data_IF_149211406959
#
_entry.id   IF_149211406959
#
_cell.length_a   1.000
_cell.length_b   1.000
_cell.length_c   1.000
_cell.angle_alpha   90.00
_cell.angle_beta   90.00
_cell.angle_gamma   90.00
#
_symmetry.space_group_name_H-M   'P 1'
#
loop_
_entity.id
_entity.type
_entity.pdbx_description
1 polymer ?
#
# COMPACT_ATOMS: atom_id res chain seq x y z
N UNK A 1 14.91 -18.76 5.04
CA UNK A 1 13.19 -19.20 5.21
C UNK A 1 12.03 -17.90 4.52
N UNK A 2 11.46 -18.41 3.46
CA UNK A 2 10.69 -17.10 2.81
C UNK A 2 9.52 -16.28 3.70
N UNK A 3 9.26 -15.25 3.94
CA UNK A 3 8.44 -14.71 5.05
C UNK A 3 7.06 -14.42 4.15
N UNK A 4 6.38 -14.82 4.84
CA UNK A 4 4.43 -14.46 4.94
C UNK A 4 4.63 -13.07 5.58
N UNK A 5 4.33 -12.23 4.46
CA UNK A 5 4.36 -10.63 4.96
C UNK A 5 2.68 -10.52 5.66
N UNK A 6 2.35 -9.44 6.72
CA UNK A 6 0.92 -9.19 7.12
C UNK A 6 0.26 -8.23 6.56
N UNK A 7 -0.89 -8.04 6.76
CA UNK A 7 -1.93 -6.50 6.86
C UNK A 7 -0.96 -5.38 7.57
N UNK A 8 -0.09 -4.20 7.11
CA UNK A 8 -0.14 -3.24 7.73
C UNK A 8 -0.99 -2.79 9.10
N UNK A 9 -1.82 -3.14 9.41
CA UNK A 9 -2.81 -3.11 10.43
C UNK A 9 -2.86 -3.88 10.97
N UNK A 10 -3.04 -3.54 12.73
CA UNK A 10 -3.50 -4.86 13.71
C UNK A 10 -5.20 -5.08 13.41
N UNK A 11 -5.71 -4.52 13.08
CA UNK A 11 -7.31 -4.57 13.39
C UNK A 11 -7.94 -5.22 11.56
N UNK A 12 -9.24 -5.28 11.50
CA UNK A 12 -9.50 -5.57 10.43
C UNK A 12 -9.69 -4.50 9.31
N UNK A 13 -9.79 -4.50 8.07
CA UNK A 13 -9.79 -3.40 7.27
C UNK A 13 -10.97 -3.75 6.20
N UNK A 14 -11.27 -2.36 5.62
CA UNK A 14 -12.19 -2.52 4.36
C UNK A 14 -11.50 -1.85 3.35
N UNK A 15 -11.21 -2.35 2.30
CA UNK A 15 -10.52 -1.72 1.09
C UNK A 15 -11.56 -0.99 0.24
N UNK A 16 -11.33 -0.40 0.01
CA UNK A 16 -12.10 0.98 -0.86
C UNK A 16 -11.99 1.52 -2.19
N UNK A 17 -10.69 0.94 -2.64
CA UNK A 17 -9.95 0.78 -4.17
C UNK A 17 -8.80 -0.41 -4.40
N UNK A 18 -9.78 -1.20 -5.45
CA UNK A 18 -8.79 -2.15 -5.81
C UNK A 18 -7.77 -1.98 -6.63
N UNK A 19 -6.07 -2.62 -7.02
CA UNK A 19 -5.28 -2.36 -8.02
C UNK A 19 -6.17 -2.72 -9.57
N UNK A 20 -6.02 -1.78 -9.87
CA UNK A 20 -6.69 -1.28 -11.92
C UNK A 20 -7.54 -1.86 -11.70
N UNK A 21 -8.16 -1.88 -10.89
CA UNK A 21 -9.71 -1.94 -10.90
C UNK A 21 -10.38 -0.98 -11.76
N UNK A 22 -11.06 -1.38 -13.37
CA UNK A 22 -11.83 -0.69 -14.57
C UNK A 22 -12.62 0.62 -13.61
N UNK A 23 -13.45 0.22 -12.58
CA UNK A 23 -14.48 1.07 -12.43
C UNK A 23 -13.65 2.58 -11.77
N UNK A 24 -13.22 2.35 -11.09
CA UNK A 24 -11.83 3.44 -10.81
C UNK A 24 -11.60 4.20 -12.01
N UNK A 25 -10.51 3.59 -12.84
CA UNK A 25 -10.05 4.10 -14.04
C UNK A 25 -12.13 5.11 -14.78
N UNK A 26 -12.96 4.14 -14.84
CA UNK A 26 -13.52 4.95 -15.63
C UNK A 26 -14.66 6.29 -14.57
N UNK A 27 -14.51 5.70 -13.45
CA UNK A 27 -14.99 7.12 -12.57
C UNK A 27 -14.19 8.01 -12.65
N UNK A 28 -12.85 8.51 -12.57
CA UNK A 28 -12.54 9.46 -12.95
C UNK A 28 -12.13 10.00 -14.56
N UNK A 29 -12.24 9.01 -15.34
CA UNK A 29 -12.49 9.21 -16.44
C UNK A 29 -13.87 10.62 -16.65
N UNK A 30 -15.05 10.10 -15.94
CA UNK A 30 -16.61 10.14 -16.55
C UNK A 30 -16.54 11.76 -15.56
N UNK A 31 -16.03 11.44 -14.56
CA UNK A 31 -16.30 12.70 -13.40
C UNK A 31 -15.54 13.95 -12.86
N UNK A 32 -14.05 13.29 -13.64
CA UNK A 32 -13.68 14.18 -13.24
C UNK A 32 -12.67 14.82 -14.71
N UNK A 33 -12.94 14.51 -15.81
CA UNK A 33 -12.40 14.27 -17.11
C UNK A 33 -10.67 14.08 -17.00
N UNK A 34 -10.71 13.08 -16.11
CA UNK A 34 -8.93 12.77 -15.79
C UNK A 34 -8.99 11.26 -16.69
N UNK A 35 -8.85 11.25 -18.12
CA UNK A 35 -8.42 10.24 -19.15
C UNK A 35 -7.42 9.36 -18.52
N UNK A 36 -7.22 7.93 -18.29
CA UNK A 36 -6.61 7.09 -18.06
C UNK A 36 -5.64 6.88 -16.27
N UNK A 37 -6.36 7.81 -16.07
CA UNK A 37 -6.12 7.41 -14.53
C UNK A 37 -6.21 5.86 -13.87
N UNK A 38 -5.06 5.52 -13.83
CA UNK A 38 -5.19 3.80 -13.31
C UNK A 38 -4.68 3.79 -11.85
N UNK A 39 -5.69 2.95 -10.58
CA UNK A 39 -4.93 2.85 -9.27
C UNK A 39 -3.85 2.10 -9.17
N UNK A 40 -2.78 2.39 -8.78
CA UNK A 40 -2.01 1.08 -8.93
C UNK A 40 -1.75 0.84 -7.33
N UNK A 41 -2.09 0.94 -6.87
CA UNK A 41 -2.23 0.26 -5.09
C UNK A 41 -3.62 -0.36 -4.48
N UNK A 42 -3.61 -0.24 -3.46
CA UNK A 42 -4.91 -0.97 -2.66
C UNK A 42 -5.30 0.20 -1.52
N UNK A 43 -6.44 1.05 -1.75
CA UNK A 43 -7.39 1.93 -0.64
C UNK A 43 -7.83 0.96 0.68
N UNK A 44 -7.04 1.64 1.62
CA UNK A 44 -8.00 0.40 2.88
C UNK A 44 -8.38 1.35 4.18
N UNK A 45 -8.81 1.07 4.80
CA UNK A 45 -9.44 1.93 6.00
C UNK A 45 -9.80 0.66 7.35
N UNK A 46 -9.29 1.14 8.38
CA UNK A 46 -9.66 0.23 9.29
C UNK A 46 -10.83 0.57 10.09
N UNK A 47 -11.56 -0.90 10.46
CA UNK A 47 -13.07 -0.60 10.60
C UNK A 47 -12.96 0.09 12.34
N UNK A 48 -12.59 0.03 13.16
CA UNK A 48 -12.16 0.31 14.17
C UNK A 48 -12.01 1.54 14.65
N UNK A 49 -11.35 2.40 13.67
CA UNK A 49 -10.71 3.19 13.64
C UNK A 49 -9.20 3.61 14.36
N UNK A 50 -8.60 2.94 14.20
CA UNK A 50 -7.03 2.68 14.97
C UNK A 50 -6.24 3.13 13.16
N UNK A 51 -5.83 3.87 13.54
CA UNK A 51 -5.24 4.52 12.24
C UNK A 51 -3.52 3.98 12.28
N UNK A 52 -3.08 3.48 13.36
CA UNK A 52 -1.75 3.35 13.17
C UNK A 52 -1.28 2.16 12.13
N UNK A 53 -0.38 2.78 11.36
CA UNK A 53 0.36 2.03 10.01
C UNK A 53 1.35 0.88 10.92
N UNK A 54 1.89 -0.42 10.48
CA UNK A 54 2.97 -1.06 11.02
C UNK A 54 3.25 -1.50 10.06
N UNK A 55 4.64 -2.40 10.11
CA UNK A 55 5.57 -2.99 9.20
C UNK A 55 4.91 -3.89 8.64
N UNK A 56 4.67 -4.95 7.87
CA UNK A 56 4.12 -5.79 7.27
C UNK A 56 4.92 -6.97 7.67
N UNK A 57 6.10 -7.09 8.22
CA UNK A 57 7.11 -8.18 8.28
C UNK A 57 8.88 -7.40 8.18
N UNK A 58 9.69 -8.50 8.29
CA UNK A 58 10.95 -8.23 8.08
C UNK A 58 11.61 -7.43 6.72
N UNK A 59 11.89 -6.09 7.16
CA UNK A 59 12.11 -5.32 6.17
C UNK A 59 13.03 -3.85 6.42
N UNK A 60 13.29 -3.34 5.58
CA UNK A 60 14.82 -2.12 5.36
C UNK A 60 13.49 -0.69 5.12
N UNK A 61 13.61 0.10 6.02
CA UNK A 61 13.34 1.75 5.45
C UNK A 61 14.11 1.83 3.79
N UNK A 62 13.82 2.07 2.94
CA UNK A 62 14.19 2.67 1.99
C UNK A 62 14.43 4.16 1.62
N UNK A 63 13.11 4.74 2.13
CA UNK A 63 12.58 6.17 1.86
C UNK A 63 11.88 6.74 2.96
N UNK A 64 11.35 7.91 3.64
CA UNK A 64 10.08 8.14 3.92
C UNK A 64 10.42 9.85 3.42
N UNK A 65 9.29 10.58 3.51
CA UNK A 65 9.37 11.77 2.73
C UNK A 65 7.83 12.39 2.57
N UNK A 66 7.83 13.77 2.28
CA UNK A 66 6.34 14.16 1.85
C UNK A 66 6.44 14.71 0.49
N UNK A 67 5.80 14.85 -0.42
CA UNK A 67 5.38 15.08 -1.49
C UNK A 67 3.72 16.10 -2.02
N UNK A 68 3.59 17.01 -2.47
CA UNK A 68 2.11 17.77 -3.25
C UNK A 68 1.21 16.70 -3.22
N UNK A 69 1.59 15.91 -4.10
CA UNK A 69 0.45 14.20 -4.64
C UNK A 69 0.22 13.63 -3.96
N UNK A 70 1.39 12.81 -3.34
CA UNK A 70 1.32 11.76 -2.64
C UNK A 70 1.06 11.99 -1.34
N UNK A 71 1.45 12.80 -0.83
CA UNK A 71 1.62 13.76 0.59
C UNK A 71 2.71 12.57 1.37
N UNK A 72 2.56 12.46 2.54
CA UNK A 72 3.88 11.72 3.67
C UNK A 72 3.52 10.29 3.25
N UNK A 73 4.63 10.01 2.72
CA UNK A 73 4.95 8.48 2.40
C UNK A 73 6.22 7.64 2.67
N UNK A 74 6.32 6.30 3.10
CA UNK A 74 7.21 5.67 3.59
C UNK A 74 7.67 4.62 2.67
N UNK A 75 8.24 4.32 2.33
CA UNK A 75 8.80 2.67 1.52
C UNK A 75 9.90 2.24 2.62
N UNK A 76 9.14 0.80 2.04
CA UNK A 76 10.21 -0.45 2.89
C UNK A 76 10.57 -1.56 2.26
N UNK A 77 11.87 -2.39 1.70
CA UNK A 77 12.13 -3.03 1.31
C UNK A 77 11.49 -4.25 1.98
N UNK A 78 11.16 -5.16 1.32
CA UNK A 78 10.94 -6.80 2.05
C UNK A 78 11.42 -7.61 1.06
N UNK A 79 12.71 -8.35 1.61
CA UNK A 79 13.46 -9.28 1.26
C UNK A 79 12.82 -10.74 0.88
N UNK A 80 12.60 -11.56 0.54
CA UNK A 80 12.46 -12.91 0.60
C UNK A 80 10.99 -13.35 1.04
N UNK A 81 10.11 -12.52 -0.08
CA UNK A 81 8.48 -12.37 0.53
C UNK A 81 7.84 -13.50 -0.49
N UNK A 82 6.93 -14.15 0.32
CA UNK A 82 5.86 -15.48 -0.45
C UNK A 82 4.31 -14.35 -1.11
N UNK A 83 4.61 -14.88 -2.50
CA UNK A 83 3.16 -14.66 -3.07
C UNK A 83 2.66 -15.52 -2.98
N UNK A 84 1.39 -15.25 -2.52
CA UNK A 84 0.58 -16.58 -2.23
C UNK A 84 -0.86 -16.91 -3.38
N UNK A 85 -0.71 -15.87 -4.40
CA UNK A 85 -1.75 -15.77 -5.74
C UNK A 85 -0.62 -16.94 -6.74
N UNK A 86 1.22 -16.44 -6.91
CA UNK A 86 1.56 -17.13 -7.33
C UNK A 86 2.62 -18.69 -6.87
N UNK A 87 2.16 -19.02 -5.83
CA UNK A 87 3.32 -19.84 -4.71
C UNK A 87 4.45 -19.91 -4.76
N UNK A 88 4.86 -18.42 -4.83
CA UNK A 88 6.29 -18.88 -5.45
C UNK A 88 6.86 -17.48 -4.23
N UNK A 89 8.25 -17.92 -4.22
CA UNK A 89 9.06 -16.57 -3.49
C UNK A 89 9.18 -15.68 -4.36
N UNK A 90 9.07 -13.62 -4.05
CA UNK A 90 9.82 -13.05 -4.42
C UNK A 90 11.29 -12.55 -3.86
N UNK A 91 12.58 -12.29 -4.76
CA UNK A 91 13.64 -11.94 -4.12
C UNK A 91 13.08 -11.04 -3.38
N UNK A 92 12.79 -10.02 -3.52
CA UNK A 92 12.42 -8.65 -2.70
C UNK A 92 11.23 -7.90 -3.70
N UNK A 93 10.57 -7.35 -2.60
CA UNK A 93 9.95 -6.27 -3.07
C UNK A 93 9.44 -5.04 -2.47
N UNK A 94 9.08 -3.36 -3.31
CA UNK A 94 9.11 -2.20 -2.43
C UNK A 94 7.89 -2.29 -2.39
N UNK A 95 7.31 -1.98 -1.16
CA UNK A 95 5.88 -1.09 -0.64
C UNK A 95 6.12 0.01 -0.15
N UNK A 96 5.45 0.62 -0.38
CA UNK A 96 5.16 2.23 -0.73
C UNK A 96 3.56 2.43 0.18
N UNK A 97 3.50 3.19 1.31
CA UNK A 97 2.60 3.51 1.76
C UNK A 97 2.60 4.72 2.60
N UNK A 98 1.21 5.38 1.38
CA UNK A 98 1.13 6.74 0.95
C UNK A 98 -0.05 7.56 1.95
N UNK A 99 -0.29 8.67 1.59
CA UNK A 99 -0.78 9.75 2.15
C UNK A 99 -1.08 9.83 3.97
N UNK A 100 -0.09 9.33 4.39
CA UNK A 100 0.19 9.14 5.80
C UNK A 100 -0.08 11.03 6.48
N UNK A 101 -0.96 10.90 7.98
CA UNK A 101 -0.80 11.92 8.44
C UNK A 101 0.46 12.98 9.42
N UNK A 102 1.11 11.41 9.78
CA UNK A 102 2.53 11.60 10.03
C UNK A 102 3.74 10.07 10.31
N UNK A 103 4.48 10.35 10.35
CA UNK A 103 5.55 9.58 10.23
C UNK A 103 5.86 8.90 11.70
N UNK A 104 6.00 7.58 11.82
CA UNK A 104 6.42 6.79 13.16
C UNK A 104 7.47 7.46 14.14
N UNK A 105 7.72 7.60 15.46
CA UNK A 105 8.53 8.40 15.95
C UNK A 105 9.83 7.81 15.80
N UNK A 106 10.28 6.78 15.40
CA UNK A 106 11.38 6.58 15.38
C UNK A 106 12.26 6.36 13.52
N UNK A 107 11.18 7.00 12.40
CA UNK A 107 11.46 5.96 11.16
C UNK A 107 12.99 7.07 10.98
N UNK A 108 13.95 5.97 10.43
CA UNK A 108 15.39 6.23 9.94
C UNK A 108 15.33 5.57 8.49
N UNK A 109 15.85 6.25 7.75
CA UNK A 109 16.47 5.34 6.40
C UNK A 109 17.67 4.49 6.78
N UNK A 110 16.94 2.90 6.45
CA UNK A 110 18.23 1.89 6.56
C UNK A 110 17.80 1.26 7.74
N UNK A 111 16.97 1.48 8.49
CA UNK A 111 16.24 1.10 9.63
C UNK A 111 15.57 -0.31 9.50
N UNK A 112 16.09 -1.25 10.11
CA UNK A 112 15.05 -2.67 10.41
C UNK A 112 13.70 -2.34 10.72
N UNK A 113 12.55 -2.98 10.02
CA UNK A 113 11.09 -2.93 9.93
C UNK A 113 10.59 -4.33 10.64
N UNK A 114 10.00 -4.67 11.81
CA UNK A 114 9.22 -5.35 12.17
C UNK A 114 7.81 -5.31 11.97
N UNK A 115 6.97 -6.46 12.43
CA UNK A 115 4.99 -6.15 12.22
C UNK A 115 4.96 -5.63 13.64
N UNK A 116 6.19 -5.03 14.51
CA UNK A 116 5.89 -3.82 15.87
C UNK A 116 6.61 -2.42 15.52
N UNK A 117 7.28 -2.49 14.43
CA UNK A 117 7.54 -0.66 13.91
C UNK A 117 6.60 -0.05 13.48
N UNK A 118 6.22 0.71 14.16
CA UNK A 118 5.00 2.25 13.43
C UNK A 118 6.09 2.75 12.25
N UNK A 119 5.27 2.27 11.08
CA UNK A 119 5.50 3.49 10.10
C UNK A 119 4.97 4.62 9.93
N UNK A 120 3.74 4.95 10.59
CA UNK A 120 3.27 6.13 10.39
C UNK A 120 1.33 6.21 10.76
N UNK A 121 1.29 6.95 10.71
CA UNK A 121 -0.44 7.51 10.98
C UNK A 121 -1.13 7.57 9.49
N UNK A 122 -2.50 6.61 9.37
CA UNK A 122 -2.86 6.74 8.27
C UNK A 122 -3.73 8.46 7.98
N UNK A 123 -3.55 8.71 7.21
CA UNK A 123 -4.10 10.13 6.87
C UNK A 123 -4.89 10.13 5.59
N UNK A 124 -4.75 11.76 5.15
CA UNK A 124 -4.91 12.03 3.39
C UNK A 124 -4.49 13.03 2.86
N UNK A 125 -3.29 13.42 3.32
CA UNK A 125 -1.97 14.02 3.20
C UNK A 125 -1.91 14.10 1.15
N UNK A 126 -1.40 14.86 0.76
CA UNK A 126 -1.32 15.05 -0.39
C UNK A 126 -2.84 15.03 -1.04
N UNK A 127 -2.09 15.67 -2.41
CA UNK A 127 -3.95 16.61 -3.10
C UNK A 127 -4.16 14.78 -3.88
N UNK A 128 -4.00 13.54 -3.96
CA UNK A 128 -4.49 12.56 -4.35
C UNK A 128 -4.98 11.93 -2.88
N UNK A 129 -4.16 12.48 -1.59
CA UNK A 129 -4.86 11.58 -0.51
C UNK A 129 -6.81 12.16 -0.26
N UNK A 130 -7.54 12.80 -0.67
CA UNK A 130 -8.46 13.25 -0.65
C UNK A 130 -8.88 13.86 0.97
N UNK A 131 -7.85 14.53 1.54
CA UNK A 131 -7.80 15.25 2.58
C UNK A 131 -8.83 14.84 4.11
N UNK A 132 -9.28 15.54 5.03
CA UNK A 132 -9.56 15.60 5.82
C UNK A 132 -11.02 14.53 6.11
N UNK A 133 -11.32 14.37 4.59
CA UNK A 133 -13.15 14.01 4.25
C UNK A 133 -12.52 12.70 3.42
N UNK A 134 -11.82 11.77 3.43
CA UNK A 134 -10.99 10.80 2.73
C UNK A 134 -10.17 10.47 3.22
N UNK A 135 -9.91 10.22 4.61
CA UNK A 135 -8.56 9.46 4.88
C UNK A 135 -8.85 7.75 4.54
N UNK A 136 -7.43 7.51 3.60
CA UNK A 136 -7.15 5.99 4.01
C UNK A 136 -5.81 5.63 3.90
N UNK A 137 -5.59 4.55 4.18
CA UNK A 137 -3.88 4.37 3.60
C UNK A 137 -3.85 3.77 2.27
N UNK A 138 -3.13 4.33 1.22
CA UNK A 138 -2.64 3.61 -0.26
C UNK A 138 -1.58 2.88 0.02
N UNK A 139 -1.62 1.31 -0.64
CA UNK A 139 -0.39 0.69 -0.57
C UNK A 139 0.08 0.59 -2.29
N UNK A 140 0.98 0.79 -2.67
CA UNK A 140 1.77 0.15 -3.70
C UNK A 140 2.37 -0.89 -3.13
N UNK A 141 2.65 -2.14 -3.94
CA UNK A 141 4.01 -3.07 -4.20
C UNK A 141 4.61 -3.34 -5.56
N UNK A 142 5.81 -3.46 -5.26
CA UNK A 142 6.67 -2.93 -6.62
C UNK A 142 7.50 -4.40 -6.87
N UNK A 143 8.09 -5.45 -7.84
CA UNK A 143 9.18 -6.13 -7.89
C UNK A 143 9.87 -5.23 -8.08
N UNK A 144 10.70 -4.21 -8.58
CA UNK A 144 11.69 -3.34 -8.98
C UNK A 144 12.08 -2.84 -7.96
N UNK A 145 12.35 -3.36 -6.79
CA UNK A 145 13.00 -2.56 -5.56
C UNK A 145 14.37 -1.59 -6.00
N UNK A 146 15.07 -2.10 -7.35
CA UNK A 146 16.10 -0.84 -7.30
C UNK A 146 15.70 0.56 -7.74
N UNK A 147 14.20 0.42 -7.85
CA UNK A 147 13.53 1.80 -8.33
C UNK A 147 12.60 1.99 -7.14
N UNK A 148 13.13 1.25 -6.11
CA UNK A 148 11.81 1.13 -5.02
C UNK A 148 10.90 3.40 -4.66
N UNK A 149 11.37 3.90 -5.01
CA UNK A 149 10.75 5.49 -5.03
C UNK A 149 9.78 5.51 -6.08
N UNK A 150 10.19 4.48 -7.44
CA UNK A 150 9.41 5.07 -8.47
C UNK A 150 7.90 4.75 -8.28
N UNK A 151 7.03 5.80 -8.92
CA UNK A 151 5.58 5.08 -9.01
C UNK A 151 4.78 5.66 -10.29
N UNK A 152 4.09 4.72 -10.55
CA UNK A 152 3.22 4.39 -11.89
C UNK A 152 2.31 6.11 -11.62
N UNK A 153 1.84 5.72 -10.46
CA UNK A 153 0.68 6.92 -10.10
C UNK A 153 1.32 8.69 -10.32
N UNK A 154 2.47 8.90 -10.11
CA UNK A 154 3.37 10.29 -10.48
C UNK A 154 3.39 9.87 -12.30
N UNK A 155 3.61 11.21 -12.39
CA UNK A 155 3.63 11.56 -14.35
C UNK A 155 5.12 12.34 -14.08
N UNK A 156 5.48 13.03 -12.81
CA UNK A 156 6.89 13.55 -12.36
C UNK A 156 7.38 13.10 -11.44
N UNK A 157 8.54 13.66 -10.89
CA UNK A 157 8.99 13.67 -9.72
C UNK A 157 8.17 14.65 -8.67
N UNK A 158 8.37 14.65 -7.58
CA UNK A 158 7.37 15.14 -6.62
C UNK A 158 7.60 14.46 -4.78
N UNK A 159 8.26 15.50 -3.96
CA UNK A 159 9.27 15.03 -2.74
C UNK A 159 10.07 14.05 -3.16
N UNK A 160 9.89 13.23 -2.31
CA UNK A 160 10.94 11.76 -2.44
C UNK A 160 10.43 10.90 -3.69
N UNK A 161 9.70 10.78 -4.17
CA UNK A 161 8.76 10.15 -5.26
C UNK A 161 9.44 10.55 -6.79
N UNK A 162 9.51 9.52 -7.40
CA UNK A 162 9.83 9.98 -8.96
C UNK A 162 8.99 9.07 -9.66
N UNK A 163 8.58 9.76 -11.05
CA UNK A 163 8.16 9.00 -12.11
C UNK A 163 8.49 7.80 -12.78
N UNK A 164 7.15 6.90 -12.26
CA UNK A 164 7.21 5.60 -13.12
C UNK A 164 7.92 5.36 -14.56
N UNK A 165 9.17 4.76 -15.10
CA UNK A 165 9.22 4.53 -16.02
C UNK A 165 9.78 3.43 -16.48
N UNK A 166 9.47 2.50 -17.91
CA UNK A 166 9.37 1.47 -17.99
C UNK A 166 8.28 0.63 -18.24
N UNK A 167 8.46 -0.32 -18.20
CA UNK A 167 7.80 -1.58 -17.81
C UNK A 167 7.28 -1.58 -16.60
N UNK A 168 5.39 -1.06 -16.54
CA UNK A 168 5.19 -1.32 -15.34
C UNK A 168 5.76 -2.94 -13.87
N UNK A 169 5.70 -2.87 -13.54
CA UNK A 169 6.52 -4.36 -12.66
C UNK A 169 5.32 -4.28 -11.03
N UNK A 170 4.32 -3.43 -11.00
CA UNK A 170 3.52 -3.25 -9.91
C UNK A 170 2.44 -4.73 -9.96
N UNK A 171 1.73 -4.96 -8.76
CA UNK A 171 1.04 -5.92 -8.93
C UNK A 171 -0.33 -5.44 -7.51
N UNK A 172 -1.04 -6.11 -7.77
CA UNK A 172 -1.87 -6.20 -6.65
C UNK A 172 -1.34 -6.54 -4.83
N UNK A 173 -1.21 -5.48 -3.86
CA UNK A 173 -0.84 -5.61 -2.58
C UNK A 173 -0.97 -6.64 -2.36
N UNK A 174 -2.40 -7.13 -2.54
CA UNK A 174 -3.23 -8.13 -1.76
C UNK A 174 -2.18 -9.71 -1.53
N UNK A 175 -1.46 -9.65 -3.00
CA UNK A 175 -1.07 -10.75 -3.67
C UNK A 175 -0.36 -11.55 -2.28
N UNK A 176 0.75 -10.90 -1.73
CA UNK A 176 1.56 -10.98 -0.56
C UNK A 176 1.29 -10.84 0.99
N UNK A 177 -0.11 -10.40 1.27
CA UNK A 177 -0.12 -10.10 2.22
C UNK A 177 -0.78 -11.11 2.84
N UNK A 178 -1.06 -11.84 4.56
CA UNK A 178 -1.57 -12.78 5.29
C UNK A 178 -2.83 -12.15 6.20
N UNK A 179 -3.40 -12.37 6.80
CA UNK A 179 -4.29 -12.31 7.60
C UNK A 179 -3.73 -12.86 8.45
N UNK A 180 -3.07 -12.05 9.65
CA UNK A 180 -2.76 -12.75 11.25
C UNK A 180 -3.54 -12.33 12.22
N UNK A 181 -4.81 -13.55 12.69
CA UNK A 181 -5.78 -13.51 13.37
C UNK A 181 -5.94 -13.91 15.01
N UNK A 182 -4.47 -14.37 14.93
CA UNK A 182 -4.64 -14.81 16.22
C UNK A 182 -4.08 -13.54 17.28
N UNK A 183 -4.66 -13.09 18.44
CA UNK A 183 -4.51 -12.06 19.32
C UNK A 183 -3.10 -12.06 19.42
N UNK A 184 -2.15 -10.90 19.53
CA UNK A 184 -3.34 -9.59 19.53
C UNK A 184 -3.59 -8.81 18.39
N UNK A 185 -3.42 -9.63 17.47
CA UNK A 185 -4.02 -9.14 16.06
C UNK A 185 -5.51 -9.57 15.86
N UNK A 186 -6.02 -8.97 15.06
CA UNK A 186 -7.51 -9.58 14.46
C UNK A 186 -7.55 -9.04 13.09
N UNK A 187 -6.78 -9.45 12.17
CA UNK A 187 -6.34 -8.67 10.76
C UNK A 187 -7.51 -9.84 10.06
N UNK A 188 -8.30 -8.88 8.99
CA UNK A 188 -9.34 -9.40 8.39
C UNK A 188 -9.05 -8.65 6.90
N UNK A 189 -9.18 -9.18 5.83
CA UNK A 189 -9.37 -7.83 4.45
C UNK A 189 -10.89 -8.53 4.24
N UNK A 190 -11.53 -7.17 4.09
CA UNK A 190 -12.87 -7.09 3.38
C UNK A 190 -12.85 -6.23 2.61
N UNK A 191 -14.19 -6.10 1.49
CA UNK A 191 -14.53 -5.03 0.78
C UNK A 191 -15.67 -5.26 -0.26
N UNK A 192 -16.65 -4.20 -0.33
CA UNK A 192 -17.84 -4.43 -1.49
C UNK A 192 -17.29 -4.83 -2.45
N UNK A 193 -17.36 -6.11 -2.96
CA UNK A 193 -16.71 -6.58 -4.53
C UNK A 193 -18.23 -6.19 -5.18
N UNK A 194 -17.52 -5.13 -6.28
CA UNK A 194 -18.85 -4.80 -7.13
C UNK A 194 -18.07 -4.89 -8.63
N UNK A 195 -16.96 -5.29 -8.82
CA UNK A 195 -16.02 -4.84 -10.28
C UNK A 195 -15.61 -3.47 -10.73
N UNK A 196 -16.53 -2.70 -10.02
CA UNK A 196 -16.01 -1.50 -10.32
C UNK A 196 -14.73 -0.87 -9.49
N UNK A 197 -14.93 -0.76 -8.35
CA UNK A 197 -13.35 0.07 -7.34
C UNK A 197 -13.22 -1.57 -6.51
N UNK A 198 -13.75 -2.74 -6.49
CA UNK A 198 -13.23 -3.61 -5.92
C UNK A 198 -13.23 -4.86 -6.68
N UNK A 199 -12.39 -5.75 -7.25
CA UNK A 199 -12.36 -6.91 -7.19
C UNK A 199 -12.04 -7.84 -5.94
N UNK A 200 -12.66 -9.64 -6.87
CA UNK A 200 -12.37 -10.39 -6.04
C UNK A 200 -10.36 -10.48 -5.57
N UNK A 201 -10.16 -10.32 -6.11
CA UNK A 201 -8.23 -10.13 -5.66
C UNK A 201 -7.58 -9.33 -4.91
N UNK A 202 -8.74 -8.32 -4.77
CA UNK A 202 -8.34 -7.36 -3.78
C UNK A 202 -8.72 -7.75 -2.47
N UNK A 203 -9.51 -8.41 -2.16
CA UNK A 203 -10.37 -8.90 -0.91
C UNK A 203 -9.52 -10.15 -0.26
N UNK A 204 -8.89 -11.21 -1.59
CA UNK A 204 -8.75 -12.56 -1.18
C UNK A 204 -7.13 -12.70 -0.74
N UNK A 205 -6.96 -12.76 0.74
CA UNK A 205 -5.67 -13.17 1.57
C UNK A 205 -5.72 -14.20 2.18
N UNK A 206 -4.92 -14.90 2.38
CA UNK A 206 -5.15 -16.69 3.14
C UNK A 206 -4.54 -15.80 4.57
N UNK A 207 -5.04 -16.65 5.88
CA UNK A 207 -4.46 -16.42 7.07
C UNK A 207 -2.79 -17.00 7.10
N UNK A 208 -2.20 -16.38 8.34
CA UNK A 208 -0.92 -16.85 8.57
C UNK A 208 -1.01 -17.76 9.67
#
# INVERSE_FOLDING_TARGET
MTQKLILPFRSPVVVTAGYKCSGYTNYMKTTYNLSGMIHYGLDSVPTNGNKTIYGSGKGEVIAFGEGKACGKVVVVRYDDVYNHVTKSALKAVAVRYFHLDSFGPNLKVGMAVTTDTVLGVMGGTGTYGGGSNHKHLHCEVDTNYAKAVNTPTLKGSDGILKSGTGTDTTFCAANIWHAKTAAPYNQKLSGTIDNKWVSSKDVTIPSL
#
